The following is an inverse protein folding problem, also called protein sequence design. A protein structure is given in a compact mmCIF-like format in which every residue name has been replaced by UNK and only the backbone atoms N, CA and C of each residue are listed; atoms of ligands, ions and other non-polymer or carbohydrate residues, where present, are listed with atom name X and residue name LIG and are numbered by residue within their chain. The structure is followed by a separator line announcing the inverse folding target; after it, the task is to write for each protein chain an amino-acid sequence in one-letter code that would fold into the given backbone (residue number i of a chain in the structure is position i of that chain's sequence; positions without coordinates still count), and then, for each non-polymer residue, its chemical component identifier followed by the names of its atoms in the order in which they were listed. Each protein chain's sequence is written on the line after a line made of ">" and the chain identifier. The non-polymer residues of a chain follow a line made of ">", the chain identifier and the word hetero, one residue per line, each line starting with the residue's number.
data_IF_857437164788
#
_entry.id   IF_857437164788
#
_cell.length_a   1.000
_cell.length_b   1.000
_cell.length_c   1.000
_cell.angle_alpha   90.00
_cell.angle_beta   90.00
_cell.angle_gamma   90.00
#
_symmetry.space_group_name_H-M   'P 1'
#
loop_
_entity.id
_entity.type
_entity.pdbx_description
1 polymer ?
#
# COMPACT_ATOMS: atom_id res chain seq x y z
N UNK A 1 -13.47 -9.93 -7.83
CA UNK A 1 -12.48 -10.05 -8.70
C UNK A 1 -11.14 -10.76 -7.57
N UNK A 2 -10.46 -11.47 -7.81
CA UNK A 2 -10.04 -12.60 -6.99
C UNK A 2 -8.32 -11.98 -7.38
N UNK A 3 -7.67 -11.28 -5.99
CA UNK A 3 -6.55 -11.06 -6.38
C UNK A 3 -5.55 -12.26 -5.59
N UNK A 4 -4.70 -12.60 -6.90
CA UNK A 4 -4.04 -13.85 -6.48
C UNK A 4 -3.17 -13.97 -4.93
N UNK A 5 -2.84 -12.41 -4.61
CA UNK A 5 -2.05 -12.14 -3.34
C UNK A 5 -2.74 -12.11 -2.25
N UNK A 6 -4.03 -11.82 -2.16
CA UNK A 6 -4.63 -11.47 -1.06
C UNK A 6 -5.64 -12.27 -0.59
N UNK A 7 -5.14 -13.20 -0.01
CA UNK A 7 -5.75 -15.08 0.37
C UNK A 7 -6.56 -14.78 1.66
N UNK A 8 -5.73 -14.88 2.90
CA UNK A 8 -6.54 -14.18 3.80
C UNK A 8 -6.88 -13.30 4.93
N UNK A 9 -7.87 -13.29 6.08
CA UNK A 9 -7.81 -11.68 6.13
C UNK A 9 -7.02 -10.90 6.87
N UNK A 10 -6.64 -10.05 6.64
CA UNK A 10 -5.49 -9.35 7.25
C UNK A 10 -3.77 -9.27 6.22
N UNK A 11 -3.98 -10.19 5.38
CA UNK A 11 -3.30 -10.19 4.13
C UNK A 11 -2.99 -8.80 3.47
N UNK A 12 -2.01 -8.03 3.30
CA UNK A 12 -1.57 -6.81 2.83
C UNK A 12 -0.50 -6.78 1.90
N UNK A 13 -0.89 -5.25 1.07
CA UNK A 13 0.50 -5.05 0.09
C UNK A 13 0.63 -3.37 0.33
N UNK A 14 1.41 -2.76 -0.37
CA UNK A 14 1.50 -1.86 -0.85
C UNK A 14 1.78 -1.55 -1.77
N UNK A 15 1.36 -0.86 -3.00
CA UNK A 15 1.51 -0.59 -4.50
C UNK A 15 1.35 0.99 -4.31
N UNK A 16 2.40 1.21 -5.90
CA UNK A 16 2.29 2.23 -6.90
C UNK A 16 0.86 2.13 -7.07
N UNK A 17 -0.10 2.91 -7.34
CA UNK A 17 -1.28 3.89 -8.50
C UNK A 17 -1.03 4.55 -9.34
N UNK A 18 -1.27 4.27 -10.20
CA UNK A 18 -1.31 5.79 -11.22
C UNK A 18 -2.74 5.91 -11.69
N UNK A 19 -2.90 7.25 -11.92
CA UNK A 19 -4.27 7.62 -12.31
C UNK A 19 -3.92 8.83 -13.44
N UNK A 20 -3.84 8.44 -14.67
CA UNK A 20 -3.41 9.76 -15.48
C UNK A 20 -1.74 10.03 -15.25
N UNK A 21 -1.27 11.04 -14.98
CA UNK A 21 -0.08 11.81 -14.80
C UNK A 21 -0.21 11.41 -13.07
N UNK A 22 -0.90 11.24 -12.51
CA UNK A 22 -0.61 10.81 -11.13
C UNK A 22 -0.73 9.71 -10.46
N UNK A 23 1.00 9.62 -9.66
CA UNK A 23 1.31 8.65 -8.79
C UNK A 23 0.73 8.88 -7.47
N UNK A 24 0.41 7.54 -7.02
CA UNK A 24 0.06 7.25 -5.44
C UNK A 24 -0.05 5.72 -4.81
N UNK A 25 -0.10 5.70 -3.69
CA UNK A 25 0.76 4.68 -3.10
C UNK A 25 -1.08 4.25 -2.26
N UNK A 26 -1.29 3.19 -2.43
CA UNK A 26 -2.54 2.39 -1.95
C UNK A 26 -1.98 1.22 -1.22
N UNK A 27 -2.29 0.84 0.38
CA UNK A 27 -2.58 -0.13 0.83
C UNK A 27 -3.87 -0.63 0.49
N UNK A 28 -3.46 -2.30 0.36
CA UNK A 28 -4.31 -2.98 0.14
C UNK A 28 -4.36 -3.78 1.23
N UNK A 29 -5.48 -4.28 1.79
CA UNK A 29 -5.84 -4.95 2.93
C UNK A 29 -7.23 -5.82 2.32
N UNK A 30 -6.92 -7.28 2.44
CA UNK A 30 -8.01 -8.51 2.48
C UNK A 30 -8.55 -8.64 3.88
N UNK A 31 -9.90 -8.39 3.21
CA UNK A 31 -11.14 -8.59 4.66
C UNK A 31 -12.09 -8.82 4.26
N UNK A 32 -12.12 -10.62 4.54
CA UNK A 32 -13.21 -11.60 4.13
C UNK A 32 -13.50 -11.94 2.40
N UNK A 33 -14.49 -11.66 1.60
CA UNK A 33 -14.32 -11.32 0.28
C UNK A 33 -14.06 -10.38 -0.33
N UNK A 34 -13.79 -9.52 0.74
CA UNK A 34 -13.79 -7.78 -0.19
C UNK A 34 -11.86 -7.46 0.15
N UNK A 35 -11.36 -6.65 -0.78
CA UNK A 35 -10.49 -5.60 -0.09
C UNK A 35 -10.40 -4.38 -0.22
N UNK A 36 -10.38 -3.90 1.07
CA UNK A 36 -9.87 -2.50 1.10
C UNK A 36 -9.00 -1.98 0.50
N UNK A 37 -9.19 -0.38 0.27
CA UNK A 37 -8.20 0.38 -0.83
C UNK A 37 -8.14 1.49 0.20
N UNK A 38 -7.11 1.38 0.85
CA UNK A 38 -6.57 2.91 1.49
C UNK A 38 -5.17 3.53 0.56
N UNK A 39 -5.78 4.81 0.06
CA UNK A 39 -4.77 5.83 -0.26
C UNK A 39 -3.71 6.09 0.66
N UNK A 40 -2.48 6.52 0.49
CA UNK A 40 -1.45 6.74 1.09
C UNK A 40 -0.96 7.96 0.74
N UNK A 41 -1.59 9.49 1.14
CA UNK A 41 -0.80 10.75 1.36
C UNK A 41 0.63 10.94 1.63
N UNK A 42 1.04 11.74 0.78
CA UNK A 42 2.37 12.66 1.39
C UNK A 42 1.98 14.09 2.14
N UNK A 43 2.42 14.43 3.49
CA UNK A 43 1.96 15.85 3.64
C UNK A 43 2.94 16.19 4.70
N UNK A 44 3.54 17.41 4.11
CA UNK A 44 4.65 18.00 4.83
C UNK A 44 5.78 16.82 4.80
N UNK A 45 6.12 16.62 3.67
CA UNK A 45 7.07 15.46 3.51
C UNK A 45 6.87 13.85 4.53
N UNK A 46 5.70 14.17 4.63
CA UNK A 46 5.61 12.69 5.48
C UNK A 46 4.28 11.68 5.12
N UNK A 47 4.24 10.85 5.68
CA UNK A 47 3.04 9.72 5.00
C UNK A 47 1.99 9.86 5.96
N UNK A 48 0.52 9.38 5.82
CA UNK A 48 -0.76 9.62 6.04
C UNK A 48 -1.27 8.42 5.67
N UNK A 49 -2.55 8.06 6.24
CA UNK A 49 -3.62 7.46 5.69
C UNK A 49 -4.53 8.54 5.19
N UNK A 50 -5.00 8.71 3.80
CA UNK A 50 -5.81 9.86 2.81
C UNK A 50 -7.01 10.11 3.88
N UNK A 51 -7.59 9.15 4.24
CA UNK A 51 -9.17 9.34 5.31
C UNK A 51 -8.93 10.24 5.86
N UNK A 52 -7.57 10.19 6.80
CA UNK A 52 -7.44 10.80 8.12
C UNK A 52 -7.32 11.95 7.70
N UNK A 53 -7.10 13.01 6.67
CA UNK A 53 -6.60 14.27 6.53
C UNK A 53 -8.55 14.74 7.06
N UNK A 54 -9.41 14.10 6.09
CA UNK A 54 -10.31 15.14 6.12
C UNK A 54 -11.35 15.05 7.63
N UNK A 55 -10.31 14.15 9.17
CA UNK A 55 -11.02 14.31 10.06
C UNK A 55 -9.88 14.85 11.15
N UNK A 56 -8.97 15.60 10.76
CA UNK A 56 -8.34 16.73 11.32
C UNK A 56 -6.70 15.40 12.28
N UNK A 57 -7.19 14.52 12.09
CA UNK A 57 -6.29 12.89 13.08
C UNK A 57 -5.27 12.60 12.55
N UNK A 58 -4.77 13.06 11.48
CA UNK A 58 -3.58 12.16 10.75
C UNK A 58 -2.30 12.14 11.71
N UNK A 59 -2.28 10.94 12.12
CA UNK A 59 -1.03 10.57 12.11
C UNK A 59 0.18 10.11 11.18
N UNK A 60 1.00 11.28 11.08
CA UNK A 60 1.87 11.14 10.16
C UNK A 60 3.60 10.40 10.31
N UNK A 61 3.73 9.93 9.57
CA UNK A 61 5.36 9.38 9.65
C UNK A 61 6.28 9.10 8.52
N UNK A 62 7.43 9.04 8.73
CA UNK A 62 8.53 9.75 7.88
C UNK A 62 8.74 8.69 6.62
N UNK A 63 8.47 7.44 6.68
CA UNK A 63 8.34 6.73 5.48
C UNK A 63 6.96 5.70 5.65
N UNK A 64 6.45 4.78 4.62
CA UNK A 64 5.92 3.95 4.81
C UNK A 64 5.82 3.02 5.59
N UNK A 65 7.18 2.42 5.55
CA UNK A 65 7.37 1.28 6.21
C UNK A 65 6.95 1.55 7.99
N UNK A 66 7.00 2.78 8.39
CA UNK A 66 6.94 3.37 9.77
C UNK A 66 5.29 3.67 9.74
N UNK A 67 4.81 3.78 8.90
CA UNK A 67 3.17 4.12 8.77
C UNK A 67 2.80 2.27 9.10
N UNK A 68 3.38 1.11 8.20
CA UNK A 68 2.90 0.08 8.26
C UNK A 68 3.50 -0.37 9.96
N UNK A 69 4.37 -0.45 10.02
CA UNK A 69 5.24 -0.82 11.10
C UNK A 69 4.06 -0.40 12.33
N UNK A 70 3.23 0.62 12.66
CA UNK A 70 2.22 1.31 13.13
C UNK A 70 1.27 0.34 13.64
N UNK A 71 0.85 0.38 12.03
CA UNK A 71 -0.61 -0.18 11.64
C UNK A 71 -0.89 -1.43 11.89
N UNK A 72 0.53 -2.32 11.89
CA UNK A 72 0.49 -3.85 12.39
C UNK A 72 0.54 -4.02 13.66
N UNK A 73 0.70 -2.94 14.85
CA UNK A 73 0.17 -2.68 16.20
C UNK A 73 -1.40 -2.59 16.48
N UNK A 74 -1.62 -1.19 15.98
CA UNK A 74 -2.85 -0.62 15.75
C UNK A 74 -3.88 -1.08 14.63
N UNK A 75 -5.52 -0.71 15.02
CA UNK A 75 -6.29 -1.01 14.23
C UNK A 75 -6.04 0.50 12.85
N UNK A 76 -6.43 -0.38 11.77
CA UNK A 76 -6.38 0.43 10.63
C UNK A 76 -8.20 1.25 11.24
N UNK A 77 -7.88 2.81 10.55
CA UNK A 77 -9.38 3.66 11.11
C UNK A 77 -10.67 3.13 10.43
N UNK A 78 -10.64 1.59 10.00
CA UNK A 78 -11.84 1.08 9.48
C UNK A 78 -12.04 -0.08 10.24
N UNK A 79 -11.21 -0.37 11.24
CA UNK A 79 -10.97 -1.19 12.03
C UNK A 79 -10.84 -2.55 11.67
N UNK A 80 -9.67 -2.32 10.09
CA UNK A 80 -9.09 -3.32 10.24
C UNK A 80 -7.66 -3.77 10.74
N UNK A 81 -7.16 -5.20 10.53
CA UNK A 81 -6.14 -5.14 10.99
C UNK A 81 -4.63 -5.45 9.88
N UNK A 82 -3.49 -4.97 9.88
CA UNK A 82 -2.40 -5.80 8.89
C UNK A 82 -1.82 -6.69 9.91
N UNK A 83 -1.97 -7.97 8.98
CA UNK A 83 -1.51 -9.46 9.74
C UNK A 83 -0.16 -9.91 9.26
N UNK A 84 -0.44 -9.81 7.61
CA UNK A 84 0.35 -10.69 6.48
C UNK A 84 0.79 -9.97 5.71
N UNK A 85 1.98 -9.71 5.69
CA UNK A 85 2.38 -9.08 4.25
C UNK A 85 2.81 -10.07 3.01
N UNK A 86 1.95 -9.68 2.08
CA UNK A 86 2.86 -10.23 1.23
C UNK A 86 4.26 -10.42 0.58
N UNK A 87 4.89 -10.98 0.50
CA UNK A 87 6.16 -10.84 -0.06
C UNK A 87 6.41 -10.28 -1.44
N UNK A 88 7.59 -9.74 -1.65
CA UNK A 88 7.62 -9.67 -3.60
C UNK A 88 8.15 -10.88 -3.68
N UNK A 89 7.29 -11.11 -5.31
CA UNK A 89 8.02 -12.49 -5.36
C UNK A 89 9.24 -12.33 -6.02
N UNK A 90 9.84 -13.57 -5.51
CA UNK A 90 11.56 -13.26 -6.41
C UNK A 90 11.40 -13.36 -7.82
N UNK A 91 10.61 -13.28 -8.35
CA UNK A 91 10.51 -13.54 -10.38
C UNK A 91 10.01 -11.43 -10.76
N UNK A 92 9.71 -11.05 -9.73
CA UNK A 92 9.49 -9.80 -10.39
C UNK A 92 10.97 -8.91 -10.30
N UNK A 93 11.01 -8.64 -12.06
CA UNK A 93 12.03 -8.24 -11.93
C UNK A 93 12.06 -6.33 -11.96
N UNK A 94 13.33 -6.20 -11.61
CA UNK A 94 13.43 -4.82 -11.31
C UNK A 94 13.42 -3.58 -12.95
N UNK A 95 12.99 -2.89 -13.70
CA UNK A 95 13.64 -2.04 -14.76
C UNK A 95 14.70 -1.78 -14.90
N UNK A 96 15.62 -1.35 -14.04
CA UNK A 96 17.17 -1.34 -14.07
C UNK A 96 18.11 -2.84 -14.09
N UNK A 97 17.19 -3.89 -14.47
CA UNK A 97 17.69 -4.94 -14.64
C UNK A 97 17.19 -5.59 -15.86
N UNK A 98 16.93 -4.99 -16.97
CA UNK A 98 16.12 -5.18 -17.84
C UNK A 98 16.72 -3.81 -18.78
N UNK A 99 17.58 -4.38 -19.77
CA UNK A 99 18.35 -4.09 -20.87
C UNK A 99 16.78 -4.42 -22.22
N UNK A 100 16.79 -3.22 -22.80
CA UNK A 100 15.83 -3.50 -24.04
C UNK A 100 16.91 -3.31 -25.51
N UNK A 101 16.41 -3.73 -26.27
CA UNK A 101 17.34 -3.74 -27.60
C UNK A 101 16.87 -2.78 -28.14
N UNK A 102 17.80 -1.73 -28.55
CA UNK A 102 17.59 -0.74 -29.56
C UNK A 102 16.31 -1.03 -31.04
N UNK A 103 15.11 -0.55 -31.26
CA UNK A 103 14.82 -0.50 -32.50
C UNK A 103 14.94 0.06 -33.21
N UNK A 104 16.20 -0.48 -34.27
CA UNK A 104 16.79 0.03 -35.73
C UNK A 104 16.00 0.11 -36.75
#
# INVERSE_FOLDING_TARGET
>A
MFSPLLRETGDFLVRASQIGDYYTLVLNVKNGSEIDNLTISVVDDQFTLHYLLAKGNSVKFPTVGHLIKYYKKHRLPNERRLVKAVKRPWWLVHHSSVAYDEVS
#
